data_IF_912889378094
#
_entry.id   IF_912889378094
#
_cell.length_a   1.000
_cell.length_b   1.000
_cell.length_c   1.000
_cell.angle_alpha   90.00
_cell.angle_beta   90.00
_cell.angle_gamma   90.00
#
_symmetry.space_group_name_H-M   'P 1'
#
loop_
_entity.id
_entity.type
_entity.pdbx_description
1 polymer ?
#
# COMPACT_ATOMS: atom_id res chain seq x y z
N UNK A 1 35.11 -27.76 6.98
CA UNK A 1 33.58 -27.44 6.70
C UNK A 1 32.71 -28.35 7.78
N UNK A 2 31.95 -27.62 8.26
CA UNK A 2 30.84 -28.13 9.52
C UNK A 2 29.59 -28.62 8.92
N UNK A 3 28.98 -29.94 9.06
CA UNK A 3 28.26 -30.34 8.36
C UNK A 3 26.75 -29.83 9.53
N UNK A 4 25.98 -29.52 9.36
CA UNK A 4 24.96 -28.60 9.74
C UNK A 4 23.77 -30.24 10.12
N UNK A 5 23.76 -30.60 11.03
CA UNK A 5 22.96 -31.72 11.08
C UNK A 5 21.53 -31.08 11.67
N UNK A 6 20.57 -31.34 10.89
CA UNK A 6 18.93 -30.73 10.68
C UNK A 6 18.34 -31.38 12.13
N UNK A 7 18.55 -30.56 12.95
CA UNK A 7 17.78 -30.95 14.39
C UNK A 7 16.09 -31.19 14.06
N UNK A 8 15.37 -32.06 14.18
CA UNK A 8 13.73 -32.03 13.41
C UNK A 8 12.92 -30.75 14.45
N UNK A 9 12.37 -30.37 13.57
CA UNK A 9 11.26 -29.01 14.68
C UNK A 9 10.59 -29.56 14.98
N UNK A 10 10.58 -29.20 16.39
CA UNK A 10 9.47 -29.22 17.75
C UNK A 10 8.11 -29.71 17.36
N UNK A 11 7.45 -30.25 17.49
CA UNK A 11 6.07 -30.39 17.42
C UNK A 11 5.33 -29.55 17.57
N UNK A 12 4.00 -29.35 16.67
CA UNK A 12 3.50 -27.98 16.43
C UNK A 12 1.79 -28.15 17.28
N UNK A 13 2.18 -27.64 18.53
CA UNK A 13 1.01 -27.59 19.50
C UNK A 13 -0.33 -26.69 19.10
N UNK A 14 -1.40 -27.02 18.57
CA UNK A 14 -2.62 -26.24 18.44
C UNK A 14 -3.70 -26.59 19.17
N UNK A 15 -4.40 -24.90 19.67
CA UNK A 15 -5.11 -25.10 20.70
C UNK A 15 -6.25 -25.03 20.12
N UNK A 16 -7.26 -26.17 20.77
CA UNK A 16 -8.45 -26.67 20.45
C UNK A 16 -9.51 -26.33 21.47
N UNK A 17 -10.85 -25.88 21.26
CA UNK A 17 -11.50 -26.01 22.29
C UNK A 17 -12.50 -27.70 21.97
N UNK A 18 -12.59 -28.31 22.88
CA UNK A 18 -13.39 -29.91 22.76
C UNK A 18 -14.04 -30.14 21.44
N UNK A 19 -15.08 -29.04 21.10
CA UNK A 19 -16.33 -29.15 20.10
C UNK A 19 -15.30 -28.96 18.78
N UNK A 20 -14.46 -27.83 18.91
CA UNK A 20 -13.37 -27.99 17.49
C UNK A 20 -12.68 -29.58 17.02
N UNK A 21 -12.53 -30.17 18.12
CA UNK A 21 -11.50 -31.38 17.74
C UNK A 21 -12.21 -32.54 17.60
N UNK A 22 -13.59 -32.41 18.28
CA UNK A 22 -14.25 -33.84 18.26
C UNK A 22 -15.11 -33.26 16.82
N UNK A 23 -14.74 -32.15 16.19
CA UNK A 23 -15.51 -31.98 14.62
C UNK A 23 -14.06 -32.61 13.64
N UNK A 24 -12.73 -31.77 13.88
CA UNK A 24 -11.61 -32.40 13.33
C UNK A 24 -11.71 -34.08 13.41
N UNK A 25 -12.14 -34.64 14.53
CA UNK A 25 -11.97 -36.23 14.36
C UNK A 25 -13.19 -36.82 13.98
N UNK A 26 -14.13 -36.20 13.98
CA UNK A 26 -15.36 -36.42 13.10
C UNK A 26 -15.03 -36.97 11.27
N UNK A 27 -14.17 -35.75 10.81
CA UNK A 27 -13.89 -35.19 9.37
C UNK A 27 -12.91 -36.42 9.03
N UNK A 28 -11.65 -36.25 10.28
CA UNK A 28 -10.14 -37.60 10.04
C UNK A 28 -10.86 -38.72 9.82
N UNK A 29 -12.26 -38.95 10.03
CA UNK A 29 -13.09 -40.45 9.26
C UNK A 29 -12.05 -41.66 9.59
N UNK A 30 -11.06 -41.66 10.79
CA UNK A 30 -10.24 -42.86 11.30
C UNK A 30 -8.53 -42.27 11.12
N UNK A 31 -8.77 -41.43 10.34
CA UNK A 31 -7.08 -40.78 10.56
C UNK A 31 -6.58 -40.28 11.89
N UNK A 32 -5.18 -40.55 11.57
CA UNK A 32 -4.73 -39.42 12.73
C UNK A 32 -4.88 -38.30 12.52
N UNK A 33 -5.12 -37.23 13.48
CA UNK A 33 -5.76 -35.87 13.80
C UNK A 33 -4.49 -35.25 12.94
N UNK A 34 -2.96 -35.14 13.09
CA UNK A 34 -2.20 -34.51 12.96
C UNK A 34 -2.06 -34.96 11.35
N UNK A 35 -2.28 -36.05 10.48
CA UNK A 35 -2.17 -36.30 9.27
C UNK A 35 -2.78 -35.60 8.66
N UNK A 36 -4.72 -35.68 9.06
CA UNK A 36 -5.88 -34.98 8.43
C UNK A 36 -5.36 -33.46 8.41
N UNK A 37 -4.85 -33.12 9.71
CA UNK A 37 -4.44 -31.37 9.76
C UNK A 37 -3.45 -30.83 8.64
N UNK A 38 -2.72 -32.16 8.07
CA UNK A 38 -1.64 -31.42 7.63
C UNK A 38 -1.61 -31.87 6.06
N UNK A 39 -2.77 -32.79 5.67
CA UNK A 39 -3.29 -32.89 3.94
C UNK A 39 -4.41 -31.62 4.28
N UNK A 40 -5.20 -31.27 4.83
CA UNK A 40 -5.94 -30.13 4.88
C UNK A 40 -4.99 -29.01 5.02
N UNK A 41 -3.81 -28.87 5.12
CA UNK A 41 -3.14 -27.02 4.98
C UNK A 41 -2.18 -27.19 4.06
N UNK A 42 -1.74 -28.48 3.64
CA UNK A 42 -0.33 -28.44 2.42
C UNK A 42 -1.25 -28.89 1.21
N UNK A 43 -2.27 -29.25 1.05
CA UNK A 43 -2.66 -30.28 -0.13
C UNK A 43 -2.79 -28.95 -1.08
N UNK A 44 -2.20 -28.90 -2.69
CA UNK A 44 -2.09 -28.18 -3.33
C UNK A 44 -3.35 -27.85 -3.89
N UNK A 45 -4.64 -28.22 -3.23
CA UNK A 45 -5.96 -27.60 -3.76
C UNK A 45 -6.42 -26.45 -2.81
N UNK A 46 -5.62 -26.37 -1.36
CA UNK A 46 -6.14 -26.00 -0.74
C UNK A 46 -5.65 -24.01 -1.11
N UNK A 47 -6.59 -23.15 -1.51
CA UNK A 47 -7.00 -21.88 -2.17
C UNK A 47 -5.84 -21.28 -1.14
N UNK A 48 -4.26 -21.03 -1.98
CA UNK A 48 -3.36 -20.72 -1.16
C UNK A 48 -4.27 -18.63 -1.07
N UNK A 49 -3.80 -18.80 0.45
CA UNK A 49 -4.80 -17.57 1.16
C UNK A 49 -4.32 -16.26 0.89
N UNK A 50 -5.13 -15.86 -0.42
CA UNK A 50 -4.97 -14.38 -0.68
C UNK A 50 -4.10 -13.45 0.29
N UNK A 51 -2.95 -13.44 0.26
CA UNK A 51 -2.23 -12.25 0.78
C UNK A 51 -2.35 -11.46 0.33
N UNK A 52 -3.00 -10.70 0.81
CA UNK A 52 -3.19 -8.99 0.73
C UNK A 52 -1.77 -8.79 0.29
N UNK A 53 -1.07 -8.71 -1.00
CA UNK A 53 -0.20 -8.34 -1.21
C UNK A 53 0.84 -6.95 -0.09
N UNK A 54 1.65 -7.45 -0.01
CA UNK A 54 2.02 -5.99 1.25
C UNK A 54 3.37 -4.97 0.42
N UNK A 55 3.09 -5.21 -0.32
CA UNK A 55 4.28 -4.80 -1.45
C UNK A 55 2.90 -3.84 -2.84
N UNK A 56 3.69 -2.08 -2.72
CA UNK A 56 4.66 -1.90 -2.72
C UNK A 56 5.27 -0.92 -2.00
N UNK A 57 6.35 -1.27 -0.60
CA UNK A 57 6.45 -0.50 0.11
C UNK A 57 7.95 0.62 -0.43
N UNK A 58 8.43 0.24 -1.63
CA UNK A 58 9.02 0.81 -2.37
C UNK A 58 8.63 1.96 -3.33
N UNK A 59 7.73 2.18 -4.07
CA UNK A 59 6.90 2.93 -4.76
C UNK A 59 5.95 3.86 -3.85
N UNK A 60 5.36 3.44 -2.73
CA UNK A 60 4.91 4.31 -1.76
C UNK A 60 6.31 5.28 -0.80
N UNK A 61 7.10 5.18 -0.52
CA UNK A 61 8.04 5.73 -0.41
C UNK A 61 8.82 6.63 -1.64
N UNK A 62 8.64 6.39 -2.59
CA UNK A 62 9.24 7.45 -3.55
C UNK A 62 7.83 8.38 -3.89
N UNK A 63 6.59 7.64 -3.79
CA UNK A 63 5.26 8.78 -4.51
C UNK A 63 5.49 9.61 -3.16
N UNK A 64 5.47 9.30 -2.09
CA UNK A 64 5.29 9.84 -0.56
C UNK A 64 6.36 11.42 -0.55
N UNK A 65 7.92 10.63 -1.03
CA UNK A 65 8.83 11.84 -0.77
C UNK A 65 8.40 12.89 -2.31
N UNK A 66 7.78 12.74 -3.37
CA UNK A 66 7.32 13.54 -4.23
C UNK A 66 5.87 13.97 -3.70
N UNK A 67 5.33 13.80 -3.37
CA UNK A 67 4.35 14.45 -2.31
C UNK A 67 4.69 15.60 -1.96
N UNK A 68 5.93 14.81 -0.56
CA UNK A 68 6.33 16.19 0.23
C UNK A 68 6.75 17.37 -0.44
N UNK A 69 7.80 16.81 -1.52
CA UNK A 69 8.55 17.90 -2.31
C UNK A 69 7.51 18.78 -2.64
N UNK A 70 6.23 18.46 -2.97
CA UNK A 70 5.62 19.33 -4.16
C UNK A 70 4.77 19.94 -2.81
N UNK A 71 5.11 19.61 -2.14
CA UNK A 71 3.88 20.47 -0.81
C UNK A 71 5.11 21.42 -0.46
N UNK A 72 6.83 21.17 -0.66
CA UNK A 72 7.67 22.02 -0.40
C UNK A 72 7.83 23.17 -1.25
N UNK A 73 7.40 23.15 -2.76
CA UNK A 73 7.58 24.15 -3.43
C UNK A 73 6.85 25.40 -3.47
N UNK A 74 5.93 25.47 -2.32
CA UNK A 74 5.08 26.61 -1.67
C UNK A 74 4.32 27.78 -2.64
N UNK A 75 3.74 26.59 -3.47
CA UNK A 75 2.90 27.04 -4.82
C UNK A 75 1.98 28.13 -4.38
N UNK A 76 1.32 28.08 -3.14
CA UNK A 76 0.07 29.09 -2.47
C UNK A 76 0.87 30.71 -2.43
N UNK A 77 2.28 30.39 -1.77
CA UNK A 77 3.32 31.45 -1.43
C UNK A 77 3.44 32.23 -2.84
N UNK A 78 3.83 31.68 -4.06
CA UNK A 78 4.20 31.84 -5.17
C UNK A 78 3.39 32.79 -5.89
N UNK A 79 1.81 32.00 -5.85
CA UNK A 79 1.08 32.36 -6.40
C UNK A 79 0.44 33.78 -5.26
N UNK A 80 0.56 33.62 -4.53
CA UNK A 80 0.02 35.02 -3.68
C UNK A 80 1.17 36.27 -4.05
N UNK A 81 2.23 35.95 -4.03
CA UNK A 81 2.91 36.89 -4.85
C UNK A 81 3.06 37.22 -6.55
N UNK A 82 2.52 36.37 -7.24
CA UNK A 82 2.08 36.77 -8.61
C UNK A 82 0.84 37.67 -8.66
N UNK A 83 -0.07 37.46 -7.62
CA UNK A 83 -0.93 38.22 -7.65
C UNK A 83 -0.87 39.53 -6.72
N UNK A 84 -0.07 39.69 -6.09
CA UNK A 84 0.51 41.15 -5.67
C UNK A 84 0.88 41.94 -6.71
N UNK A 85 2.02 41.16 -7.73
CA UNK A 85 2.57 41.75 -8.37
C UNK A 85 1.75 41.95 -9.62
N UNK A 86 0.61 41.50 -10.21
CA UNK A 86 -0.64 41.77 -10.66
C UNK A 86 -1.73 42.91 -10.23
N UNK A 87 -1.99 42.81 -9.18
CA UNK A 87 -2.82 43.74 -8.70
C UNK A 87 -1.63 45.42 -8.74
N UNK A 88 -0.83 44.91 -8.39
CA UNK A 88 0.15 46.37 -8.10
C UNK A 88 0.50 46.86 -9.47
N UNK A 89 0.34 46.30 -10.60
CA UNK A 89 0.33 46.41 -12.27
C UNK A 89 1.73 46.70 -12.63
N UNK A 90 2.70 45.74 -12.06
CA UNK A 90 3.85 45.07 -12.13
C UNK A 90 3.73 44.24 -13.03
N UNK A 91 3.19 43.34 -13.06
CA UNK A 91 2.89 42.20 -14.07
C UNK A 91 1.99 42.42 -15.32
N UNK A 92 2.76 42.50 -16.49
CA UNK A 92 1.95 42.03 -17.62
C UNK A 92 1.68 41.33 -18.05
N UNK A 93 0.11 40.96 -17.75
CA UNK A 93 -0.48 39.69 -17.57
C UNK A 93 -1.08 39.92 -19.26
N UNK A 94 -0.70 39.22 -20.39
CA UNK A 94 -1.41 39.04 -21.25
C UNK A 94 -2.16 37.69 -21.29
N UNK A 95 -3.61 37.94 -22.13
CA UNK A 95 -3.81 36.71 -22.43
C UNK A 95 -3.99 35.02 -22.25
N UNK A 96 -2.74 35.07 -23.21
CA UNK A 96 -2.03 33.64 -23.09
C UNK A 96 -1.01 33.88 -22.29
N UNK A 97 -0.50 34.57 -21.78
CA UNK A 97 0.09 34.49 -20.18
C UNK A 97 -0.88 34.04 -18.97
N UNK A 98 -2.04 34.52 -18.86
CA UNK A 98 -3.17 34.34 -17.89
C UNK A 98 -3.48 32.72 -18.57
N UNK A 99 -3.69 32.35 -19.29
CA UNK A 99 -4.12 31.12 -19.63
C UNK A 99 -3.55 30.28 -19.52
N UNK A 100 -1.71 30.28 -19.72
CA UNK A 100 -0.90 29.60 -19.57
C UNK A 100 -0.36 28.93 -18.66
N UNK A 101 -0.53 30.08 -17.38
CA UNK A 101 -0.60 30.32 -16.17
C UNK A 101 -1.71 29.25 -15.46
N UNK A 102 -3.11 29.26 -15.59
CA UNK A 102 -3.82 28.31 -15.19
C UNK A 102 -4.05 26.90 -15.28
N UNK A 103 -3.37 26.72 -16.66
CA UNK A 103 -3.71 25.44 -17.47
C UNK A 103 -2.33 24.42 -16.21
N UNK A 104 -0.75 25.49 -16.25
CA UNK A 104 0.03 24.83 -15.07
C UNK A 104 -0.60 24.32 -14.05
N UNK A 105 -1.44 25.43 -13.49
CA UNK A 105 -2.37 25.34 -11.93
C UNK A 105 -2.66 24.13 -11.84
N UNK A 106 -3.73 24.05 -13.34
CA UNK A 106 -4.64 22.72 -12.93
C UNK A 106 -3.88 21.20 -13.49
N UNK A 107 -2.52 21.34 -14.11
CA UNK A 107 -1.84 19.94 -13.96
C UNK A 107 -0.91 19.74 -13.23
N UNK A 108 -0.88 21.25 -12.22
CA UNK A 108 0.07 20.95 -10.56
C UNK A 108 -1.23 20.30 -9.73
N UNK A 109 -2.39 20.63 -10.07
CA UNK A 109 -3.26 19.91 -9.41
C UNK A 109 -3.63 18.67 -9.36
N UNK A 110 -3.89 18.29 -10.68
CA UNK A 110 -3.70 16.66 -11.28
C UNK A 110 -2.79 16.08 -10.89
N UNK A 111 -1.98 16.16 -10.79
CA UNK A 111 -0.35 15.42 -10.66
C UNK A 111 -0.55 15.05 -8.59
N UNK A 112 -1.22 16.55 -8.36
CA UNK A 112 -1.03 16.36 -6.76
C UNK A 112 -2.66 15.28 -6.43
N UNK A 113 -3.65 15.33 -7.12
CA UNK A 113 -4.40 13.93 -6.66
C UNK A 113 -4.13 12.94 -7.10
N UNK A 114 -3.81 12.75 -8.39
CA UNK A 114 -3.20 11.28 -8.79
C UNK A 114 -2.52 10.94 -7.52
N UNK A 115 -1.15 11.85 -7.44
CA UNK A 115 -0.34 11.15 -6.26
C UNK A 115 -1.21 11.23 -4.42
N UNK A 116 -2.29 11.71 -4.73
CA UNK A 116 -3.06 11.31 -3.28
C UNK A 116 -4.11 10.10 -3.46
N UNK A 117 -4.86 9.98 -4.82
CA UNK A 117 -5.09 8.70 -5.06
C UNK A 117 -4.30 7.72 -4.77
N UNK A 118 -3.49 7.69 -5.56
CA UNK A 118 -1.97 6.74 -5.98
C UNK A 118 -1.37 5.81 -4.16
N UNK A 119 -1.69 6.64 -3.49
CA UNK A 119 -1.21 6.70 -1.57
C UNK A 119 -2.38 6.35 -0.83
N UNK A 120 -3.86 6.47 -1.14
CA UNK A 120 -4.79 6.05 -0.30
C UNK A 120 -5.20 7.17 0.33
N UNK A 121 -4.46 8.29 0.14
CA UNK A 121 -4.96 9.18 1.20
C UNK A 121 -6.19 9.98 0.49
N UNK A 122 -6.81 10.07 0.36
CA UNK A 122 -7.95 10.56 -0.88
C UNK A 122 -8.91 9.85 -0.19
N UNK A 123 -10.19 9.48 0.97
CA UNK A 123 -11.28 8.76 1.33
C UNK A 123 -12.01 10.39 1.52
#
# INVERSE_FOLDING_TARGET
MPEQTTKPASPFCLRLTPEERATLEREAAGLPLGEYIRKQVFDENCLRRRTRNKHPVKDHKLLSQLLGELGRLRLANNLNQLAKSANCGLLNLTPEVKTSLLNACADIRHIRETLMKSLGLDR
#
